data_IF_888136436316
#
_entry.id   IF_888136436316
#
_cell.length_a   1.000
_cell.length_b   1.000
_cell.length_c   1.000
_cell.angle_alpha   90.00
_cell.angle_beta   90.00
_cell.angle_gamma   90.00
#
_symmetry.space_group_name_H-M   'P 1'
#
loop_
_entity.id
_entity.type
_entity.pdbx_description
1 polymer ?
#
# COMPACT_ATOMS: atom_id res chain seq x y z
N UNK A 1 16.49 -4.34 -0.26
CA UNK A 1 14.89 -4.36 0.53
C UNK A 1 15.35 -4.65 2.18
N UNK A 2 14.66 -4.15 2.60
CA UNK A 2 14.16 -5.00 4.33
C UNK A 2 13.37 -5.53 4.11
N UNK A 3 13.58 -7.30 4.48
CA UNK A 3 12.33 -7.71 5.10
C UNK A 3 12.16 -7.70 6.35
N UNK A 4 10.73 -7.23 7.29
CA UNK A 4 10.50 -7.37 8.39
C UNK A 4 9.88 -8.70 8.80
N UNK A 5 10.23 -9.22 10.23
CA UNK A 5 9.19 -10.18 10.45
C UNK A 5 8.07 -9.36 10.90
N UNK A 6 6.92 -9.69 10.68
CA UNK A 6 5.40 -9.22 10.97
C UNK A 6 4.74 -10.32 11.60
N UNK A 7 3.86 -10.15 12.41
CA UNK A 7 2.82 -11.43 12.96
C UNK A 7 1.79 -10.71 12.21
N UNK A 8 0.61 -11.79 11.76
CA UNK A 8 -0.56 -11.43 11.74
C UNK A 8 -1.52 -12.04 12.59
N UNK A 9 -2.46 -11.35 12.46
CA UNK A 9 -3.57 -11.06 13.27
C UNK A 9 -5.09 -11.16 12.82
N UNK A 10 -6.13 -11.86 13.38
CA UNK A 10 -7.71 -12.01 12.55
C UNK A 10 -7.94 -10.71 13.63
N UNK A 11 -8.89 -9.47 12.59
CA UNK A 11 -9.51 -8.42 12.67
C UNK A 11 -10.68 -8.52 11.43
N UNK A 12 -12.20 -8.88 12.66
CA UNK A 12 -13.31 -8.96 11.97
C UNK A 12 -13.09 -9.89 11.26
N UNK A 13 -13.10 -10.15 9.32
CA UNK A 13 -13.45 -10.77 8.66
C UNK A 13 -11.88 -10.56 7.97
N UNK A 14 -11.16 -9.84 7.92
CA UNK A 14 -10.11 -9.71 7.51
C UNK A 14 -8.53 -10.42 8.70
N UNK A 15 -7.61 -10.24 8.05
CA UNK A 15 -6.19 -10.06 8.42
C UNK A 15 -5.24 -9.11 8.75
N UNK A 16 -5.12 -8.73 9.56
CA UNK A 16 -4.23 -7.30 9.83
C UNK A 16 -2.33 -8.08 9.80
N UNK A 17 -1.74 -7.17 9.83
CA UNK A 17 -0.15 -7.81 9.47
C UNK A 17 -0.13 -6.31 10.88
N UNK A 18 0.42 -6.94 12.31
CA UNK A 18 1.30 -6.12 13.05
C UNK A 18 2.69 -5.59 12.91
N UNK A 19 2.66 -4.79 12.55
CA UNK A 19 4.25 -3.95 11.78
C UNK A 19 4.83 -3.39 13.43
N UNK A 20 5.97 -3.86 13.57
CA UNK A 20 6.76 -3.72 14.60
C UNK A 20 6.68 -1.96 14.95
N UNK A 21 7.06 -1.49 16.28
CA UNK A 21 6.39 -0.01 16.44
C UNK A 21 7.59 0.57 15.84
N UNK A 22 9.35 0.59 15.95
CA UNK A 22 10.37 0.71 15.55
C UNK A 22 10.63 0.54 14.28
N UNK A 23 9.86 -0.19 13.27
CA UNK A 23 9.67 0.38 12.02
C UNK A 23 8.47 1.75 11.76
N UNK A 24 7.66 1.69 12.35
CA UNK A 24 6.40 2.64 11.65
C UNK A 24 7.37 3.59 12.46
N UNK A 25 7.69 4.41 13.37
CA UNK A 25 8.56 5.48 13.96
C UNK A 25 9.85 5.98 12.96
N UNK A 26 10.63 4.50 12.29
CA UNK A 26 11.69 4.95 11.40
C UNK A 26 11.00 5.20 10.03
N UNK A 27 9.99 5.10 9.58
CA UNK A 27 9.18 4.86 7.93
C UNK A 27 8.10 6.82 8.52
N UNK A 28 8.04 6.90 9.79
CA UNK A 28 7.02 8.22 9.88
C UNK A 28 5.38 7.47 9.16
N UNK A 29 5.25 6.01 10.12
CA UNK A 29 3.86 5.33 8.76
C UNK A 29 2.77 5.94 10.27
N UNK A 30 1.98 6.22 9.45
CA UNK A 30 0.51 7.35 10.30
C UNK A 30 -1.10 6.48 10.05
N UNK A 31 -1.61 6.92 10.37
CA UNK A 31 -2.98 6.05 10.55
C UNK A 31 -3.61 6.70 9.47
N UNK A 32 -3.93 5.36 8.59
CA UNK A 32 -4.46 6.09 7.20
C UNK A 32 -3.15 6.13 6.23
N UNK A 33 -2.16 5.86 6.33
CA UNK A 33 -0.67 5.58 5.62
C UNK A 33 -1.32 4.26 4.41
N UNK A 34 -1.63 4.58 3.42
CA UNK A 34 -1.61 3.24 2.26
C UNK A 34 0.04 2.67 2.14
N UNK A 35 -0.30 1.54 2.68
CA UNK A 35 0.98 0.15 2.58
C UNK A 35 1.07 -0.50 1.62
N UNK A 36 2.21 -0.69 0.92
CA UNK A 36 2.76 -1.71 -0.02
C UNK A 36 2.97 -2.77 0.69
N UNK A 37 2.58 -4.09 0.70
CA UNK A 37 3.43 -5.51 1.46
C UNK A 37 3.33 -6.49 -0.03
N UNK A 38 4.50 -6.73 0.19
CA UNK A 38 5.11 -7.68 -0.80
C UNK A 38 4.98 -8.93 -0.21
N UNK A 39 3.88 -9.74 -0.24
CA UNK A 39 3.56 -11.35 0.23
C UNK A 39 4.30 -12.80 -0.54
N UNK A 40 5.58 -13.15 0.05
CA UNK A 40 6.28 -14.21 -0.76
C UNK A 40 6.16 -15.10 0.23
N UNK A 41 5.38 -16.18 -0.14
CA UNK A 41 4.93 -17.79 0.12
C UNK A 41 6.13 -18.58 -0.23
N UNK A 42 7.00 -19.69 0.30
CA UNK A 42 7.99 -20.80 0.05
C UNK A 42 7.48 -21.31 -1.34
N UNK A 43 6.03 -21.19 -1.53
CA UNK A 43 5.70 -21.26 -3.06
C UNK A 43 6.41 -20.70 -4.19
N UNK A 44 7.17 -20.82 -4.62
CA UNK A 44 8.05 -19.99 -5.70
C UNK A 44 7.04 -19.20 -6.71
N UNK A 45 6.59 -18.23 -6.02
CA UNK A 45 5.73 -16.82 -6.90
C UNK A 45 7.20 -16.07 -7.20
N UNK A 46 7.45 -15.55 -8.95
CA UNK A 46 8.64 -14.86 -9.12
C UNK A 46 7.56 -13.47 -8.39
N UNK A 47 8.96 -12.85 -7.79
CA UNK A 47 9.36 -11.79 -7.61
C UNK A 47 8.87 -10.15 -8.29
N UNK A 48 8.73 -10.90 -9.74
CA UNK A 48 8.48 -10.16 -10.72
C UNK A 48 6.72 -10.10 -10.86
N UNK A 49 6.26 -10.66 -10.64
CA UNK A 49 4.57 -10.61 -11.02
C UNK A 49 4.36 -10.09 -9.43
N UNK A 50 4.91 -9.41 -8.44
CA UNK A 50 4.21 -8.62 -7.23
C UNK A 50 4.79 -7.47 -7.64
N UNK A 51 5.74 -7.22 -7.48
CA UNK A 51 6.47 -5.89 -8.34
C UNK A 51 5.33 -5.44 -9.58
N UNK A 52 4.82 -6.24 -10.32
CA UNK A 52 4.40 -5.87 -11.77
C UNK A 52 2.82 -5.32 -11.31
N UNK A 53 2.21 -6.28 -9.79
CA UNK A 53 0.53 -5.77 -9.56
C UNK A 53 1.15 -4.40 -8.45
N UNK A 54 2.13 -4.30 -7.88
CA UNK A 54 2.51 -3.43 -7.00
C UNK A 54 1.95 -1.97 -7.72
N UNK A 55 3.29 -2.29 -9.31
CA UNK A 55 3.90 -1.31 -9.81
C UNK A 55 2.19 -0.26 -10.93
N UNK A 56 1.27 -1.52 -11.54
CA UNK A 56 0.18 -1.28 -11.51
C UNK A 56 -0.96 -0.46 -10.72
N UNK A 57 -0.74 -0.86 -9.56
CA UNK A 57 -1.88 -0.68 -8.41
C UNK A 57 -1.09 1.21 -8.23
N UNK A 58 -0.18 1.18 -7.70
CA UNK A 58 0.07 2.78 -7.24
C UNK A 58 0.36 3.70 -8.58
N UNK A 59 0.05 3.06 -9.95
CA UNK A 59 -0.08 4.05 -10.83
C UNK A 59 -1.63 4.82 -10.81
N UNK A 60 -2.78 2.78 -10.34
CA UNK A 60 -4.45 3.64 -10.62
C UNK A 60 -4.66 4.71 -8.80
N UNK A 61 -4.16 4.47 -8.27
CA UNK A 61 -4.33 5.65 -6.82
C UNK A 61 -3.86 6.72 -7.51
N UNK A 62 -2.60 7.06 -7.93
CA UNK A 62 -1.80 8.37 -8.31
C UNK A 62 -2.97 9.03 -9.10
N UNK A 63 -3.06 8.03 -10.17
CA UNK A 63 -3.88 8.86 -11.55
C UNK A 63 -5.42 8.85 -10.23
N UNK A 64 -6.22 8.40 -9.71
CA UNK A 64 -7.55 8.88 -9.08
C UNK A 64 -7.29 9.66 -7.80
N UNK A 65 -6.01 9.88 -7.49
CA UNK A 65 -5.58 11.21 -6.80
C UNK A 65 -5.08 12.36 -7.62
N UNK A 66 -4.78 12.42 -8.24
CA UNK A 66 -4.57 13.56 -9.86
C UNK A 66 -6.21 13.78 -10.56
N UNK A 67 -7.10 13.14 -10.94
CA UNK A 67 -8.56 13.17 -11.34
C UNK A 67 -9.30 14.03 -10.23
N UNK A 68 -9.22 13.06 -8.91
CA UNK A 68 -9.82 14.16 -7.57
C UNK A 68 -9.47 15.73 -7.66
N UNK A 69 -7.93 15.95 -7.90
CA UNK A 69 -7.41 16.82 -8.00
C UNK A 69 -7.87 18.20 -9.13
N UNK A 70 -8.03 17.95 -10.40
CA UNK A 70 -8.31 18.35 -11.47
C UNK A 70 -10.21 18.39 -11.60
N UNK A 71 -10.67 17.82 -10.72
CA UNK A 71 -12.44 17.94 -10.83
C UNK A 71 -12.58 19.30 -9.56
N UNK A 72 -11.39 19.17 -8.63
CA UNK A 72 -11.85 20.28 -8.05
C UNK A 72 -10.92 21.55 -7.86
N UNK A 73 -9.85 21.79 -9.34
CA UNK A 73 -9.50 22.91 -10.14
C UNK A 73 -10.29 23.67 -11.32
N UNK A 74 -11.33 22.94 -11.47
CA UNK A 74 -12.37 23.77 -12.49
C UNK A 74 -13.78 23.98 -11.66
N UNK A 75 -14.22 25.03 -10.93
CA UNK A 75 -15.02 25.23 -11.11
C UNK A 75 -15.40 25.85 -12.21
N UNK A 76 -16.73 25.03 -12.67
CA UNK A 76 -17.53 25.59 -13.95
C UNK A 76 -17.97 27.12 -14.10
N UNK A 77 -17.08 27.70 -14.76
CA UNK A 77 -17.15 28.96 -15.77
C UNK A 77 -17.84 28.62 -17.18
N UNK A 78 -18.92 29.02 -17.34
CA UNK A 78 -19.66 28.90 -18.57
C UNK A 78 -20.10 27.96 -19.16
#
# INVERSE_FOLDING_TARGET
MEQIKAKAKKWGNSIGIVIPANIVDKQSIKDGTEIIITITSDKKTKVKDVFGILKEKLKRNTQELIDEVDEDLWPENE
#
